data_IF_694154348883
#
_entry.id   IF_694154348883
#
_cell.length_a   1.000
_cell.length_b   1.000
_cell.length_c   1.000
_cell.angle_alpha   90.00
_cell.angle_beta   90.00
_cell.angle_gamma   90.00
#
_symmetry.space_group_name_H-M   'P 1'
#
loop_
_entity.id
_entity.type
_entity.pdbx_description
1 polymer ?
#
# COMPACT_ATOMS: atom_id res chain seq x y z
N UNK A 1 9.78 13.41 -3.80
CA UNK A 1 8.53 12.91 -2.80
C UNK A 1 8.72 11.86 -3.37
N UNK A 2 8.16 10.17 -3.06
CA UNK A 2 7.87 9.29 -3.96
C UNK A 2 6.24 9.03 -3.97
N UNK A 3 6.09 8.86 -5.07
CA UNK A 3 4.31 8.99 -5.56
C UNK A 3 4.37 7.16 -5.74
N UNK A 4 3.88 6.65 -4.09
CA UNK A 4 3.28 5.13 -4.48
C UNK A 4 2.09 5.08 -5.54
N UNK A 5 1.17 6.12 -5.78
CA UNK A 5 -0.22 6.02 -6.27
C UNK A 5 0.85 5.49 -8.03
N UNK A 6 1.34 6.24 -8.12
CA UNK A 6 2.18 5.72 -9.48
C UNK A 6 3.12 4.41 -9.51
N UNK A 7 3.32 3.59 -8.73
CA UNK A 7 4.06 2.68 -8.85
C UNK A 7 2.91 1.80 -8.37
N UNK A 8 1.81 1.63 -7.51
CA UNK A 8 0.73 0.68 -8.22
C UNK A 8 -0.04 0.54 -8.82
N UNK A 9 -0.36 1.81 -9.60
CA UNK A 9 -0.99 2.29 -11.61
C UNK A 9 -0.20 1.50 -12.23
N UNK A 10 1.65 1.54 -12.82
CA UNK A 10 2.03 0.88 -13.36
C UNK A 10 2.17 -0.73 -12.89
N UNK A 11 2.05 -1.61 -11.68
CA UNK A 11 1.84 -2.69 -11.04
C UNK A 11 0.52 -3.03 -11.84
N UNK A 12 -0.49 -2.42 -11.69
CA UNK A 12 -2.04 -2.73 -12.19
C UNK A 12 -1.84 -2.88 -13.43
N UNK A 13 -0.95 -1.93 -14.74
CA UNK A 13 -1.20 -2.03 -16.14
C UNK A 13 -0.61 -3.31 -16.47
N UNK A 14 0.75 -4.00 -15.94
CA UNK A 14 1.67 -5.06 -16.27
C UNK A 14 0.49 -6.20 -15.30
N UNK A 15 -0.40 -6.14 -14.09
CA UNK A 15 -1.27 -7.25 -13.65
C UNK A 15 -2.90 -6.91 -14.34
N UNK A 16 -3.55 -6.99 -15.49
CA UNK A 16 -4.60 -6.47 -15.64
C UNK A 16 -6.06 -7.20 -15.20
N UNK A 17 -5.58 -8.56 -14.62
CA UNK A 17 -6.43 -9.56 -13.37
C UNK A 17 -6.64 -8.70 -12.20
N UNK A 18 -5.93 -8.23 -11.78
CA UNK A 18 -6.10 -7.14 -10.69
C UNK A 18 -5.93 -5.96 -10.75
N UNK A 19 -6.64 -5.27 -12.27
CA UNK A 19 -6.15 -3.71 -11.96
C UNK A 19 -7.53 -2.96 -11.35
N UNK A 20 -8.81 -3.96 -10.97
CA UNK A 20 -9.83 -2.82 -10.59
C UNK A 20 -10.14 -3.73 -9.18
N UNK A 21 -9.25 -4.45 -8.55
CA UNK A 21 -9.80 -4.63 -7.27
C UNK A 21 -8.78 -5.02 -6.30
N UNK A 22 -8.75 -4.96 -4.94
CA UNK A 22 -7.43 -5.61 -4.02
C UNK A 22 -6.51 -4.26 -3.27
N UNK A 23 -5.58 -4.80 -3.15
CA UNK A 23 -4.66 -3.86 -2.42
C UNK A 23 -3.00 -3.99 -2.80
N UNK A 24 -2.57 -3.41 -3.68
CA UNK A 24 -0.98 -3.51 -3.67
C UNK A 24 -0.19 -3.39 -2.63
N UNK A 25 0.59 -3.93 -2.77
CA UNK A 25 1.32 -3.47 -1.09
C UNK A 25 3.23 -3.46 -1.63
N UNK A 26 3.76 -2.23 -1.47
CA UNK A 26 4.88 -2.06 -1.81
C UNK A 26 5.66 -1.38 -0.16
N UNK A 27 6.75 -1.85 -0.59
CA UNK A 27 7.67 -1.83 0.96
C UNK A 27 9.42 -1.46 -0.22
N UNK A 28 10.28 0.18 0.35
CA UNK A 28 11.17 -0.31 -0.21
C UNK A 28 11.37 0.01 -1.62
N UNK A 29 10.01 1.01 -2.06
CA UNK A 29 9.82 1.62 -3.59
C UNK A 29 9.70 0.40 -4.71
N UNK A 30 9.52 -0.21 -4.10
CA UNK A 30 8.96 -1.71 -4.91
C UNK A 30 7.57 -2.70 -4.44
N UNK A 31 6.93 -2.78 -5.43
CA UNK A 31 5.60 -3.44 -5.01
C UNK A 31 6.38 -5.02 -4.46
N UNK A 32 5.83 -5.68 -3.82
CA UNK A 32 6.45 -6.93 -3.06
C UNK A 32 5.21 -8.02 -3.08
N UNK A 33 3.86 -7.20 -3.17
CA UNK A 33 2.41 -8.14 -3.32
C UNK A 33 0.91 -7.66 -3.93
N UNK A 34 0.36 -8.74 -3.51
CA UNK A 34 -0.99 -8.25 -4.05
C UNK A 34 -2.15 -8.98 -2.74
N UNK A 35 -3.01 -8.20 -2.74
CA UNK A 35 -3.81 -8.93 -1.62
C UNK A 35 -5.68 -8.24 -2.05
N UNK A 36 -6.46 -9.96 -1.90
CA UNK A 36 -8.47 -9.34 -2.24
C UNK A 36 -8.03 -8.24 -1.46
N UNK A 37 -7.72 -7.93 0.17
CA UNK A 37 -8.51 -6.84 1.15
C UNK A 37 -7.24 -6.51 2.06
N UNK A 38 -7.72 -5.05 2.62
CA UNK A 38 -6.50 -5.26 3.63
C UNK A 38 -6.68 -5.94 4.92
N UNK A 39 -5.36 -6.75 5.38
CA UNK A 39 -5.53 -7.37 6.51
C UNK A 39 -4.93 -7.37 7.63
N UNK A 40 -4.54 -8.22 8.40
CA UNK A 40 -3.92 -7.82 9.78
C UNK A 40 -2.38 -7.12 9.66
N UNK A 41 -1.75 -6.17 10.02
CA UNK A 41 -1.12 -5.07 9.77
C UNK A 41 0.08 -6.20 10.46
N UNK A 42 -0.08 -6.88 11.36
CA UNK A 42 1.10 -7.43 12.18
C UNK A 42 0.99 -8.51 11.16
N UNK A 43 1.21 -9.09 9.74
CA UNK A 43 1.70 -9.70 9.27
C UNK A 43 2.74 -9.20 8.20
N UNK A 44 2.74 -7.32 8.21
CA UNK A 44 3.52 -6.34 7.42
C UNK A 44 4.48 -5.72 8.27
N UNK A 45 5.70 -5.75 7.32
CA UNK A 45 7.12 -4.73 7.82
C UNK A 45 5.89 -3.43 8.28
N UNK A 46 6.63 -2.84 9.25
CA UNK A 46 6.66 -1.05 9.88
C UNK A 46 7.22 -0.28 8.90
N UNK A 47 6.01 0.54 8.13
CA UNK A 47 7.08 1.75 6.81
C UNK A 47 6.10 0.65 5.85
N UNK A 48 5.47 -0.31 5.13
CA UNK A 48 4.67 -1.31 4.31
C UNK A 48 4.02 -0.10 4.01
N UNK A 49 3.38 0.28 2.41
CA UNK A 49 2.99 1.31 2.30
C UNK A 49 1.15 0.11 1.51
N UNK A 50 0.52 0.27 1.00
CA UNK A 50 -0.52 -0.26 0.83
C UNK A 50 -1.78 0.51 0.20
N UNK A 51 -2.02 0.33 -1.06
CA UNK A 51 -3.10 1.13 -1.89
C UNK A 51 -3.94 0.43 -2.57
N UNK A 52 -5.02 0.92 -2.05
CA UNK A 52 -6.53 -0.07 -2.84
C UNK A 52 -6.70 0.53 -4.27
N UNK A 53 -8.01 -0.20 -5.14
CA UNK A 53 -7.82 0.37 -6.54
C UNK A 53 -8.97 1.36 -6.81
N UNK A 54 -9.10 2.38 -5.41
CA UNK A 54 -10.17 3.61 -5.69
C UNK A 54 -8.24 4.51 -4.99
N UNK A 55 -7.12 4.35 -5.18
CA UNK A 55 -5.79 5.27 -4.72
C UNK A 55 -5.91 5.30 -3.36
N UNK A 56 -6.68 4.94 -2.74
CA UNK A 56 -7.05 5.77 -1.12
C UNK A 56 -5.57 4.67 -0.45
N UNK A 57 -4.45 5.78 0.34
CA UNK A 57 -3.27 5.21 0.91
C UNK A 57 -3.02 4.82 2.03
N UNK A 58 -2.55 3.69 2.70
CA UNK A 58 -2.81 3.29 3.98
C UNK A 58 -0.94 2.93 4.29
N UNK A 59 -0.58 3.14 5.43
CA UNK A 59 0.87 2.24 6.48
C UNK A 59 0.89 1.96 7.03
N UNK A 60 2.12 1.01 7.55
CA UNK A 60 1.72 0.16 8.36
C UNK A 60 2.48 1.39 9.56
N UNK A 61 1.75 1.23 10.52
CA UNK A 61 2.52 1.87 11.75
C UNK A 61 2.62 1.16 13.06
N UNK A 62 3.71 1.29 13.42
CA UNK A 62 4.37 0.91 15.23
C UNK A 62 4.54 -0.33 14.86
N UNK A 63 4.74 -0.87 16.27
CA UNK A 63 5.95 -2.72 15.99
C UNK A 63 7.36 -2.90 15.52
N UNK A 64 7.27 -3.27 15.35
CA UNK A 64 8.83 -4.11 14.83
C UNK A 64 9.13 -4.86 13.77
N UNK A 65 10.71 -5.52 13.12
CA UNK A 65 10.69 -6.36 12.42
C UNK A 65 10.06 -7.90 12.31
N UNK A 66 10.22 -8.13 13.87
CA UNK A 66 9.45 -9.78 14.65
C UNK A 66 8.43 -9.63 14.34
N UNK A 67 7.47 -8.38 15.23
CA UNK A 67 6.19 -8.56 15.45
C UNK A 67 5.41 -8.03 14.49
N UNK A 68 5.95 -7.25 13.05
CA UNK A 68 5.11 -6.97 12.51
C UNK A 68 4.54 -5.31 12.74
N UNK A 69 3.92 -4.74 12.09
CA UNK A 69 3.15 -3.46 12.28
C UNK A 69 2.24 -3.48 13.49
N UNK A 70 1.49 -2.42 14.32
CA UNK A 70 0.27 -2.76 14.89
C UNK A 70 -0.89 -2.21 14.31
N UNK A 71 -1.22 -1.23 13.53
CA UNK A 71 -1.94 -0.64 13.01
C UNK A 71 -1.83 -0.39 11.66
N UNK A 72 -2.99 -0.02 10.77
CA UNK A 72 -2.66 0.72 9.14
C UNK A 72 -3.52 1.95 9.84
N UNK A 73 -2.43 3.43 9.23
CA UNK A 73 -2.88 4.57 9.02
C UNK A 73 -3.08 5.02 7.66
N UNK A 74 -4.60 5.67 7.32
CA UNK A 74 -4.70 6.44 6.40
C UNK A 74 -3.86 7.64 6.05
N UNK A 75 -2.67 7.78 4.96
CA UNK A 75 -2.36 8.43 4.62
C UNK A 75 -3.46 9.74 3.65
N UNK A 76 -3.87 10.79 4.10
CA UNK A 76 -4.05 11.44 3.37
C UNK A 76 -3.86 12.36 2.37
N UNK A 77 -4.21 12.12 1.21
CA UNK A 77 -3.66 12.18 -0.02
C UNK A 77 -4.02 13.92 -0.25
N UNK A 78 -3.10 14.79 0.26
CA UNK A 78 -3.16 16.24 -0.08
C UNK A 78 -3.24 16.33 -1.31
N UNK A 79 -4.43 16.63 -2.02
CA UNK A 79 -4.77 16.78 -3.42
C UNK A 79 -4.70 17.94 -2.88
N UNK A 80 -3.35 18.31 -3.97
CA UNK A 80 -2.93 20.08 -3.85
C UNK A 80 -3.92 20.71 -4.47
N UNK A 81 -4.88 21.44 -3.60
CA UNK A 81 -5.89 22.38 -3.99
C UNK A 81 -5.19 23.51 -4.86
N UNK A 82 -5.16 23.39 -6.04
CA UNK A 82 -4.77 23.97 -7.14
C UNK A 82 -5.75 24.29 -8.60
#
# INVERSE_FOLDING_TARGET
>A
MINYVEIARSWRLQNPEHADSGIVLIWNDAVYGWKNCLRDPQHERPGAIAIDSSEHIFIAEGGNEYDGAKCWVVLENKKELI
#
